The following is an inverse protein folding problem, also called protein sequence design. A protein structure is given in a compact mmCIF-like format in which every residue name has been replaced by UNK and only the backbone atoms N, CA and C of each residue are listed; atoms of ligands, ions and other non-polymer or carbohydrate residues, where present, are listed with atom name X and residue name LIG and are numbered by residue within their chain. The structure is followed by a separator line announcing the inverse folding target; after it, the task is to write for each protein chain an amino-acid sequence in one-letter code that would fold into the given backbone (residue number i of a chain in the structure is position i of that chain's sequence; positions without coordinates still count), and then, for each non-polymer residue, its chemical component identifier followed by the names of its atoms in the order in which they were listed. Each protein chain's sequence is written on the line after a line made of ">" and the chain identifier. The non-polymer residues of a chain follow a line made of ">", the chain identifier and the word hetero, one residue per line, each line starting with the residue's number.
data_IF_447652362592
#
_entry.id   IF_447652362592
#
_cell.length_a   1.000
_cell.length_b   1.000
_cell.length_c   1.000
_cell.angle_alpha   90.00
_cell.angle_beta   90.00
_cell.angle_gamma   90.00
#
_symmetry.space_group_name_H-M   'P 1'
#
loop_
_entity.id
_entity.type
_entity.pdbx_description
1 polymer ?
#
# COMPACT_ATOMS: atom_id res chain seq x y z
N UNK A 1 5.32 -1.84 14.03
CA UNK A 1 4.72 -2.90 13.75
C UNK A 1 4.41 -2.80 12.01
N UNK A 2 4.17 -3.86 11.23
CA UNK A 2 4.64 -3.81 9.86
C UNK A 2 2.55 -3.73 9.16
N UNK A 3 1.61 -3.97 8.22
CA UNK A 3 0.88 -4.21 7.52
C UNK A 3 -0.32 -3.80 8.50
N UNK A 4 -0.14 -2.58 8.46
CA UNK A 4 -1.58 -1.67 9.78
C UNK A 4 -1.59 -1.64 10.66
N UNK A 5 -0.74 -2.96 11.56
CA UNK A 5 -0.85 -3.41 12.82
C UNK A 5 -1.95 -4.94 13.08
N UNK A 6 -2.70 -5.51 12.12
CA UNK A 6 -3.57 -6.25 12.05
C UNK A 6 -3.04 -7.01 10.73
N UNK A 7 -3.90 -8.75 11.42
CA UNK A 7 -3.74 -9.92 10.42
C UNK A 7 -4.68 -9.62 8.83
N UNK A 8 -5.74 -8.35 9.64
CA UNK A 8 -6.50 -7.99 8.15
C UNK A 8 -6.44 -6.92 6.86
N UNK A 9 -5.13 -6.53 7.25
CA UNK A 9 -4.79 -5.33 7.19
C UNK A 9 -2.78 -5.79 6.07
N UNK A 10 -2.91 -4.80 5.16
CA UNK A 10 -1.68 -5.04 4.34
C UNK A 10 -1.20 -3.14 3.67
N UNK A 11 -0.34 -2.70 4.21
CA UNK A 11 0.34 -1.98 3.51
C UNK A 11 1.83 -2.10 2.70
N UNK A 12 1.75 -1.16 1.31
CA UNK A 12 3.11 -1.86 0.69
C UNK A 12 3.11 -0.57 -0.63
N UNK A 13 4.17 -0.14 -0.79
CA UNK A 13 4.72 0.84 -1.85
C UNK A 13 4.74 0.40 -2.98
N UNK A 14 4.48 0.68 -4.40
CA UNK A 14 3.70 0.53 -5.60
C UNK A 14 3.91 1.50 -6.62
N UNK A 15 5.39 1.03 -7.36
CA UNK A 15 5.55 2.07 -8.46
C UNK A 15 5.76 1.02 -9.47
N UNK A 16 5.81 1.87 -11.17
CA UNK A 16 6.65 1.47 -12.10
C UNK A 16 7.46 2.37 -12.75
N UNK A 17 8.00 2.53 -13.88
CA UNK A 17 9.04 2.65 -13.82
C UNK A 17 8.77 4.90 -14.29
N UNK A 18 7.65 4.91 -14.13
CA UNK A 18 7.57 6.72 -14.68
C UNK A 18 7.24 7.15 -13.01
N UNK A 19 6.85 6.42 -12.15
CA UNK A 19 6.87 6.95 -10.85
C UNK A 19 7.72 6.26 -9.88
N UNK A 20 8.99 5.30 -9.66
CA UNK A 20 10.12 4.95 -9.38
C UNK A 20 10.49 5.84 -7.98
N UNK A 21 10.54 7.26 -8.72
CA UNK A 21 11.17 8.13 -6.98
C UNK A 21 9.81 8.68 -6.21
N UNK A 22 8.41 8.48 -6.97
CA UNK A 22 7.78 9.08 -6.11
C UNK A 22 6.38 7.70 -6.04
N UNK A 23 6.71 6.86 -5.48
CA UNK A 23 5.61 6.01 -5.51
C UNK A 23 4.55 5.82 -4.81
N UNK A 24 3.39 5.29 -5.15
CA UNK A 24 2.09 5.25 -4.41
C UNK A 24 2.20 4.01 -2.74
N UNK A 25 1.79 4.27 -1.76
CA UNK A 25 1.71 3.82 -0.54
C UNK A 25 -0.18 3.40 -0.48
N UNK A 26 0.00 1.64 -0.83
CA UNK A 26 -1.69 1.92 -0.51
C UNK A 26 -1.87 0.64 0.12
N UNK A 27 -2.73 0.90 1.25
CA UNK A 27 -3.35 -0.04 2.20
C UNK A 27 -4.87 -0.59 2.07
N UNK A 28 -4.54 -1.99 2.07
CA UNK A 28 -5.78 -3.36 2.05
C UNK A 28 -6.11 -3.60 2.95
N UNK A 29 -7.52 -3.63 3.12
CA UNK A 29 -8.55 -4.22 4.37
C UNK A 29 -9.22 -5.85 3.47
N UNK A 30 -8.67 -6.85 4.50
CA UNK A 30 -9.83 -8.06 4.23
C UNK A 30 -10.97 -7.64 4.59
N UNK A 31 -12.16 -8.24 3.51
CA UNK A 31 -13.78 -7.96 3.59
C UNK A 31 -13.70 -9.18 3.40
N UNK A 32 -14.46 -10.26 4.70
CA UNK A 32 -14.77 -11.54 5.00
C UNK A 32 -15.78 -11.81 3.19
N UNK A 33 -15.63 -12.87 2.81
CA UNK A 33 -16.23 -13.29 1.23
C UNK A 33 -16.13 -12.52 0.21
N UNK A 34 -15.34 -11.60 0.53
CA UNK A 34 -15.00 -9.97 -0.65
C UNK A 34 -13.35 -10.27 -1.16
N UNK A 35 -12.70 -10.73 0.02
CA UNK A 35 -11.32 -10.73 -0.28
C UNK A 35 -10.58 -9.22 0.10
N UNK A 36 -9.43 -8.75 -0.63
CA UNK A 36 -8.25 -7.69 -0.15
C UNK A 36 -9.33 -6.31 -1.11
N UNK A 37 -9.42 -5.50 -0.38
CA UNK A 37 -10.17 -4.21 -0.61
C UNK A 37 -9.28 -3.22 -0.24
N UNK A 38 -9.17 -2.46 -1.14
CA UNK A 38 -8.24 -0.77 -1.22
C UNK A 38 -9.01 0.52 -0.17
N UNK A 39 -8.32 0.76 0.55
CA UNK A 39 -9.08 1.70 1.30
C UNK A 39 -7.67 3.00 2.01
N UNK A 40 -7.04 3.15 0.70
CA UNK A 40 -5.84 4.16 0.94
C UNK A 40 -4.74 4.39 -0.22
N UNK A 41 -5.00 5.31 -0.88
CA UNK A 41 -3.93 5.11 -1.79
C UNK A 41 -3.25 6.31 -2.09
N UNK A 42 -2.20 6.68 -1.38
CA UNK A 42 -1.12 7.87 -0.84
C UNK A 42 -0.12 7.71 -2.52
N UNK A 43 0.41 9.37 -2.68
CA UNK A 43 1.30 9.14 -3.53
C UNK A 43 2.53 9.74 -2.41
N UNK A 44 4.16 9.45 -2.55
CA UNK A 44 4.71 9.48 -1.79
C UNK A 44 5.42 10.62 -1.84
N UNK A 45 6.28 11.69 -2.12
CA UNK A 45 6.91 12.33 -2.12
C UNK A 45 8.85 12.20 -2.50
N UNK A 46 8.61 10.56 -1.86
CA UNK A 46 9.95 9.86 -2.22
C UNK A 46 9.42 8.12 -2.08
N UNK A 47 10.37 7.49 -2.90
CA UNK A 47 10.43 5.87 -2.88
C UNK A 47 11.57 5.45 -1.09
N UNK A 48 11.26 5.14 -0.56
CA UNK A 48 11.81 4.53 0.71
C UNK A 48 12.43 3.53 0.19
N UNK A 49 12.29 2.58 -1.09
CA UNK A 49 13.45 1.35 -1.10
C UNK A 49 14.28 1.92 -2.15
N UNK A 50 14.33 3.40 -2.01
CA UNK A 50 15.67 3.73 -3.22
C UNK A 50 16.98 4.00 -2.14
#
# INVERSE_FOLDING_TARGET
>A
LGNGGSPQSAEGVVSDPGNADTPYKVRLEWVTEKGWKPVSVEQLDRNPYR
#
